data_IF_007163646851
#
_entry.id   IF_007163646851
#
_cell.length_a   1.000
_cell.length_b   1.000
_cell.length_c   1.000
_cell.angle_alpha   90.00
_cell.angle_beta   90.00
_cell.angle_gamma   90.00
#
_symmetry.space_group_name_H-M   'P 1'
#
loop_
_entity.id
_entity.type
_entity.pdbx_description
1 polymer ?
#
# COMPACT_ATOMS: atom_id res chain seq x y z
N UNK A 1 11.06 -5.38 24.11
CA UNK A 1 10.48 -4.50 22.76
C UNK A 1 9.12 -5.24 22.26
N UNK A 2 7.94 -3.72 22.37
CA UNK A 2 6.57 -4.08 22.22
C UNK A 2 6.67 -4.15 20.84
N UNK A 3 6.47 -5.62 20.13
CA UNK A 3 6.11 -6.66 19.01
C UNK A 3 4.88 -5.61 18.65
N UNK A 4 4.95 -4.55 18.02
CA UNK A 4 4.08 -3.58 17.56
C UNK A 4 3.13 -4.16 16.48
N UNK A 5 1.73 -4.21 16.51
CA UNK A 5 0.98 -4.62 15.64
C UNK A 5 0.18 -3.85 14.65
N UNK A 6 1.48 -2.77 14.55
CA UNK A 6 0.65 -1.41 13.86
C UNK A 6 0.94 -1.28 12.55
N UNK A 7 1.74 -2.38 12.31
CA UNK A 7 1.97 -2.73 10.68
C UNK A 7 1.88 -3.76 10.31
N UNK A 8 0.53 -4.76 10.17
CA UNK A 8 0.23 -5.85 10.19
C UNK A 8 -1.01 -6.30 9.12
N UNK A 9 -0.74 -6.90 7.82
CA UNK A 9 -2.19 -7.05 6.92
C UNK A 9 -2.49 -5.90 6.21
N UNK A 10 -3.17 -5.46 6.25
CA UNK A 10 -4.01 -3.65 5.90
C UNK A 10 -3.35 -3.12 6.50
N UNK A 11 -3.04 -3.13 7.40
CA UNK A 11 -2.20 -1.73 8.23
C UNK A 11 -0.66 -1.77 7.87
N UNK A 12 -0.02 -2.62 7.63
CA UNK A 12 0.80 -2.46 6.76
C UNK A 12 1.25 -1.85 5.20
N UNK A 13 0.15 -2.06 4.68
CA UNK A 13 -0.44 -1.06 3.44
C UNK A 13 0.73 0.28 3.06
N UNK A 14 0.44 0.93 3.98
CA UNK A 14 0.91 2.85 4.32
C UNK A 14 1.19 2.75 5.76
N UNK A 15 2.29 3.73 5.26
CA UNK A 15 3.03 3.99 6.69
C UNK A 15 2.08 5.56 6.76
N UNK A 16 2.05 5.59 8.39
CA UNK A 16 1.01 6.65 8.63
C UNK A 16 1.86 7.47 10.20
N UNK A 17 2.20 8.22 10.21
CA UNK A 17 2.86 8.86 11.55
C UNK A 17 1.80 8.53 12.69
N UNK A 18 2.63 8.25 13.96
CA UNK A 18 1.19 8.16 15.03
C UNK A 18 0.08 7.12 15.14
N UNK A 19 0.17 5.69 13.83
CA UNK A 19 -0.89 4.80 14.07
C UNK A 19 -0.62 3.76 15.29
N UNK A 20 -1.60 3.74 15.69
CA UNK A 20 -2.07 3.27 16.99
C UNK A 20 -1.64 1.60 16.25
N UNK A 21 -1.54 0.77 18.05
CA UNK A 21 -1.79 -0.99 17.38
C UNK A 21 -3.29 -0.94 17.37
N UNK A 22 -3.91 -1.46 16.33
CA UNK A 22 -4.64 -2.04 16.18
C UNK A 22 -5.59 -3.02 16.96
N UNK A 23 -4.64 -3.94 17.43
CA UNK A 23 -4.83 -4.71 18.56
C UNK A 23 -5.67 -4.09 20.18
N UNK A 24 -5.13 -3.38 20.51
CA UNK A 24 -5.20 -2.24 21.24
C UNK A 24 -6.34 -1.68 21.24
N UNK A 25 -6.86 -1.39 19.80
CA UNK A 25 -7.96 -0.68 19.42
C UNK A 25 -9.26 -1.39 19.55
N UNK A 26 -8.90 -2.47 19.22
CA UNK A 26 -9.99 -3.20 19.21
C UNK A 26 -10.54 -3.76 20.33
N UNK A 27 -9.60 -3.88 21.44
CA UNK A 27 -10.23 -4.78 22.64
C UNK A 27 -10.63 -2.93 23.51
N UNK A 28 -10.35 -1.42 22.84
CA UNK A 28 -10.90 -0.72 23.84
C UNK A 28 -12.48 -0.61 23.06
N UNK A 29 -12.81 -0.85 22.04
CA UNK A 29 -14.05 -0.43 21.37
C UNK A 29 -15.03 -1.73 21.99
N UNK A 30 -14.64 -2.85 21.84
CA UNK A 30 -15.37 -4.18 21.93
C UNK A 30 -15.95 -4.14 23.62
N UNK A 31 -14.53 -3.61 24.49
CA UNK A 31 -14.69 -3.64 25.85
C UNK A 31 -16.04 -2.10 26.12
N UNK A 32 -15.84 -1.46 25.77
CA UNK A 32 -16.67 0.13 25.68
C UNK A 32 -17.86 0.60 24.84
N UNK A 33 -18.15 -0.45 23.58
CA UNK A 33 -19.62 -0.44 22.75
C UNK A 33 -19.88 -1.24 22.67
N UNK A 34 -21.35 -1.49 21.99
CA UNK A 34 -21.70 -2.96 21.76
C UNK A 34 -22.15 -2.58 20.19
N UNK A 35 -22.48 -4.00 19.35
CA UNK A 35 -22.34 -4.22 18.06
C UNK A 35 -24.16 -2.54 17.78
N UNK A 36 -23.39 -2.45 16.90
CA UNK A 36 -24.70 -1.58 16.06
C UNK A 36 -24.10 -0.31 16.52
N UNK A 37 -24.08 0.01 17.75
CA UNK A 37 -23.40 1.39 18.23
C UNK A 37 -22.23 2.22 17.32
N UNK A 38 -22.42 3.53 17.51
CA UNK A 38 -21.39 4.82 16.72
C UNK A 38 -20.11 4.74 17.39
N UNK A 39 -18.91 4.40 16.65
CA UNK A 39 -17.39 4.69 17.61
C UNK A 39 -17.16 5.99 16.60
N UNK A 40 -16.77 6.76 17.01
CA UNK A 40 -16.50 7.92 16.41
C UNK A 40 -14.39 8.50 17.02
N UNK A 41 -13.85 8.76 16.05
CA UNK A 41 -12.50 9.12 16.33
C UNK A 41 -12.23 11.16 15.52
N UNK A 42 -11.89 11.78 16.52
CA UNK A 42 -12.22 13.21 15.98
C UNK A 42 -10.84 13.20 15.47
N UNK A 43 -9.65 12.20 15.71
CA UNK A 43 -8.39 12.57 14.87
C UNK A 43 -7.71 11.20 14.32
N UNK A 44 -8.78 10.74 13.33
CA UNK A 44 -8.88 9.02 12.68
C UNK A 44 -7.79 8.84 12.22
N UNK A 45 -6.80 10.48 11.43
CA UNK A 45 -5.32 9.36 10.76
C UNK A 45 -6.10 8.35 9.90
N UNK A 46 -5.21 7.74 9.16
CA UNK A 46 -5.42 6.36 8.51
C UNK A 46 -6.44 5.24 9.14
N UNK A 47 -7.33 5.72 9.79
CA UNK A 47 -8.23 4.81 10.12
C UNK A 47 -8.56 4.17 10.73
N UNK A 48 -7.43 3.82 11.75
CA UNK A 48 -7.34 2.23 12.20
C UNK A 48 -8.44 2.01 13.36
N UNK A 49 -8.90 3.21 14.02
CA UNK A 49 -10.13 3.11 15.13
C UNK A 49 -11.55 2.73 13.99
N UNK A 50 -11.35 3.16 13.04
CA UNK A 50 -12.94 2.95 12.09
C UNK A 50 -12.74 1.64 11.94
N UNK A 51 -11.66 1.25 10.87
CA UNK A 51 -11.51 -0.41 10.13
C UNK A 51 -11.77 -1.06 11.32
N UNK A 52 -11.58 -0.94 12.61
CA UNK A 52 -11.56 -2.08 13.82
C UNK A 52 -13.14 -2.01 14.36
N UNK A 53 -13.75 -0.19 14.66
CA UNK A 53 -15.15 -0.41 14.95
C UNK A 53 -15.97 -1.48 13.63
N UNK A 54 -15.92 -0.84 12.22
CA UNK A 54 -16.79 -1.80 11.38
C UNK A 54 -16.08 -3.22 11.64
N UNK A 55 -15.23 -3.87 11.51
CA UNK A 55 -14.54 -5.51 11.90
C UNK A 55 -15.67 -5.89 13.07
N UNK A 56 -15.45 -5.16 14.19
CA UNK A 56 -16.16 -5.32 15.13
C UNK A 56 -17.91 -5.29 15.17
N UNK A 57 -18.43 -5.01 14.09
CA UNK A 57 -19.65 -4.90 13.79
C UNK A 57 -20.51 -3.35 14.93
N UNK A 58 -19.69 -1.94 14.62
CA UNK A 58 -19.88 -1.02 15.17
C UNK A 58 -20.34 -0.41 13.60
N UNK A 59 -20.85 0.91 14.01
CA UNK A 59 -20.56 2.02 12.43
C UNK A 59 -19.67 2.91 13.02
N UNK A 60 -18.74 3.58 12.25
CA UNK A 60 -17.38 4.54 12.47
C UNK A 60 -17.85 5.60 11.61
N UNK A 61 -17.45 7.02 12.69
CA UNK A 61 -17.48 8.28 12.16
C UNK A 61 -15.65 8.38 12.43
N UNK A 62 -15.07 9.40 11.15
CA UNK A 62 -13.72 9.17 11.71
C UNK A 62 -13.67 11.18 11.33
N UNK A 63 -12.87 12.04 11.65
CA UNK A 63 -12.53 12.99 11.17
C UNK A 63 -11.12 12.99 11.29
N UNK A 64 -10.92 14.00 10.43
CA UNK A 64 -9.21 14.24 10.24
C UNK A 64 -9.58 16.04 9.68
N UNK A 65 -8.21 16.50 9.63
CA UNK A 65 -7.90 17.36 9.02
C UNK A 65 -7.21 17.25 8.14
N UNK A 66 -5.81 16.26 7.43
CA UNK A 66 -5.64 15.87 6.81
C UNK A 66 -6.44 14.95 5.54
N UNK A 67 -6.50 15.85 4.14
CA UNK A 67 -7.60 15.01 3.27
C UNK A 67 -6.64 13.67 2.90
N UNK A 68 -5.20 13.55 2.91
CA UNK A 68 -5.01 11.94 2.51
C UNK A 68 -4.97 11.42 3.72
N UNK A 69 -5.52 11.25 4.90
CA UNK A 69 -5.49 10.60 6.01
C UNK A 69 -7.13 10.08 5.84
N UNK A 70 -7.91 11.09 5.74
CA UNK A 70 -9.58 11.34 5.09
C UNK A 70 -9.19 10.05 3.71
N UNK A 71 -8.91 9.71 2.79
CA UNK A 71 -8.58 9.09 2.03
C UNK A 71 -8.21 7.80 1.98
N UNK A 72 -7.26 7.70 2.85
CA UNK A 72 -6.57 6.26 2.85
C UNK A 72 -7.75 5.88 4.28
N UNK A 73 -8.60 6.18 4.59
CA UNK A 73 -9.46 5.70 5.62
C UNK A 73 -10.92 5.15 4.54
N UNK A 74 -11.30 5.83 4.10
CA UNK A 74 -12.16 5.57 2.77
C UNK A 74 -11.80 4.76 2.27
N UNK A 75 -10.43 4.43 1.55
CA UNK A 75 -10.59 3.41 0.46
C UNK A 75 -9.91 1.99 1.06
N UNK A 76 -9.49 1.91 2.64
CA UNK A 76 -9.29 0.86 3.54
C UNK A 76 -10.89 0.47 4.04
N UNK A 77 -11.99 1.17 3.83
CA UNK A 77 -13.96 0.74 4.48
C UNK A 77 -14.12 0.48 3.34
N UNK A 78 -13.61 0.70 2.11
CA UNK A 78 -14.12 0.47 0.73
C UNK A 78 -14.60 -0.76 0.07
N UNK A 79 -15.82 -1.29 0.28
CA UNK A 79 -15.50 -3.04 -0.20
C UNK A 79 -15.46 -3.31 -2.28
N UNK A 80 -14.93 -3.59 -2.29
CA UNK A 80 -14.17 -3.67 -3.73
C UNK A 80 -14.21 -5.53 -4.00
N UNK A 81 -14.66 -5.61 -5.04
CA UNK A 81 -14.82 -6.90 -6.04
C UNK A 81 -13.52 -7.14 -6.63
N UNK A 82 -12.62 -8.18 -5.78
CA UNK A 82 -10.88 -8.30 -5.68
C UNK A 82 -11.39 -9.04 -7.41
N UNK A 83 -11.92 -10.03 -7.77
CA UNK A 83 -11.90 -10.63 -9.31
C UNK A 83 -11.91 -9.60 -10.58
N UNK A 84 -12.91 -8.64 -10.23
CA UNK A 84 -12.96 -7.02 -11.28
C UNK A 84 -11.76 -6.46 -11.07
N UNK A 85 -11.20 -6.10 -9.89
CA UNK A 85 -9.54 -5.30 -9.81
C UNK A 85 -8.12 -6.12 -10.30
N UNK A 86 -8.76 -7.70 -10.22
CA UNK A 86 -7.41 -8.19 -10.78
C UNK A 86 -7.76 -8.43 -12.46
N UNK A 87 -8.87 -8.43 -12.76
CA UNK A 87 -9.01 -8.65 -13.78
C UNK A 87 -8.82 -7.29 -15.13
N UNK A 88 -9.21 -6.23 -14.21
CA UNK A 88 -8.49 -4.65 -14.24
C UNK A 88 -7.17 -4.65 -14.61
N UNK A 89 -6.65 -5.00 -13.50
CA UNK A 89 -5.03 -4.95 -13.15
C UNK A 89 -4.16 -5.86 -14.43
N UNK A 90 -4.82 -7.07 -15.00
CA UNK A 90 -4.02 -8.44 -16.13
C UNK A 90 -4.24 -7.29 -17.28
N UNK A 91 -4.98 -6.59 -17.25
CA UNK A 91 -5.76 -5.79 -18.31
C UNK A 91 -4.50 -4.96 -19.11
N UNK A 92 -4.39 -4.15 -17.65
CA UNK A 92 -3.56 -2.87 -17.87
C UNK A 92 -2.04 -3.91 -17.98
N UNK A 93 -1.73 -4.65 -17.27
CA UNK A 93 -0.50 -4.73 -17.26
C UNK A 93 -0.32 -5.41 -19.02
N UNK A 94 -1.32 -6.61 -19.40
CA UNK A 94 -0.96 -6.80 -20.95
C UNK A 94 -0.78 -5.25 -21.66
N UNK A 95 -1.98 -4.74 -21.57
CA UNK A 95 -1.53 -3.45 -22.57
C UNK A 95 -0.31 -3.02 -22.73
N UNK A 96 -0.14 -2.58 -21.43
CA UNK A 96 1.05 -1.40 -21.01
C UNK A 96 2.60 -2.39 -21.21
N UNK A 97 2.28 -3.74 -21.13
CA UNK A 97 3.82 -4.61 -20.99
C UNK A 97 4.81 -4.69 -21.63
N UNK A 98 4.77 -4.07 -22.88
CA UNK A 98 5.48 -4.16 -23.73
C UNK A 98 6.04 -2.41 -24.13
N UNK A 99 5.52 -1.71 -23.85
CA UNK A 99 5.79 -0.50 -23.16
C UNK A 99 6.71 -0.25 -22.54
N UNK A 100 6.43 -0.68 -21.18
CA UNK A 100 7.41 -0.83 -20.22
C UNK A 100 8.21 -1.60 -20.67
N UNK A 101 8.66 -2.48 -20.98
CA UNK A 101 9.42 -3.05 -21.28
C UNK A 101 11.12 -2.42 -22.07
N UNK A 102 10.05 -1.68 -23.30
CA UNK A 102 10.99 -0.92 -24.10
C UNK A 102 11.58 0.17 -23.27
N UNK A 103 11.08 0.72 -22.21
CA UNK A 103 11.37 1.75 -21.67
C UNK A 103 12.92 1.29 -20.80
N UNK A 104 12.75 -0.59 -20.46
CA UNK A 104 14.20 -0.56 -19.40
C UNK A 104 15.03 -1.19 -20.31
N UNK A 105 14.35 -1.48 -21.42
CA UNK A 105 15.85 -1.97 -22.81
C UNK A 105 17.01 -1.28 -22.93
N UNK A 106 18.01 -2.00 -22.75
CA UNK A 106 19.23 -1.25 -23.73
C UNK A 106 20.24 -1.94 -24.31
N UNK A 107 20.59 -1.35 -25.48
CA UNK A 107 22.01 -2.35 -26.20
C UNK A 107 23.22 -2.58 -25.37
N UNK A 108 23.73 -3.72 -24.71
CA UNK A 108 25.06 -4.08 -24.37
C UNK A 108 25.81 -4.88 -24.42
N UNK A 109 26.84 -4.69 -25.30
CA UNK A 109 27.72 -5.54 -25.51
C UNK A 109 26.87 -6.32 -27.15
N UNK A 110 26.29 -5.42 -28.00
CA UNK A 110 25.04 -6.32 -28.92
C UNK A 110 24.39 -6.64 -28.97
N UNK A 111 23.78 -7.27 -27.18
CA UNK A 111 22.30 -8.03 -26.95
C UNK A 111 22.05 -6.85 -26.58
N UNK A 112 20.69 -6.95 -26.68
CA UNK A 112 19.45 -6.22 -26.13
C UNK A 112 19.08 -6.70 -24.58
N UNK A 113 19.35 -6.11 -23.91
CA UNK A 113 19.56 -6.71 -22.08
C UNK A 113 18.37 -5.25 -21.16
N UNK A 114 17.94 -6.41 -20.52
CA UNK A 114 16.90 -5.51 -19.51
C UNK A 114 17.36 -5.02 -18.29
N UNK A 115 17.68 -3.47 -18.57
CA UNK A 115 18.03 -2.57 -16.72
C UNK A 115 17.15 -2.79 -15.88
N UNK A 116 17.47 -3.30 -14.64
CA UNK A 116 17.24 -3.16 -13.68
C UNK A 116 17.33 -2.10 -12.79
N UNK A 117 18.49 -0.96 -12.68
CA UNK A 117 18.90 0.11 -11.96
C UNK A 117 19.79 1.12 -12.95
N UNK A 118 19.83 2.20 -12.72
CA UNK A 118 20.53 2.95 -13.58
C UNK A 118 21.07 3.73 -12.12
N UNK A 119 22.40 4.49 -12.45
CA UNK A 119 22.54 5.54 -11.92
C UNK A 119 23.36 6.61 -12.59
N UNK A 120 22.56 7.66 -12.41
CA UNK A 120 23.06 8.94 -13.36
C UNK A 120 23.82 10.02 -13.08
N UNK A 121 24.80 10.80 -13.94
CA UNK A 121 25.07 12.08 -13.11
C UNK A 121 25.32 13.12 -14.41
N UNK A 122 24.73 14.09 -14.02
CA UNK A 122 24.46 15.09 -14.69
C UNK A 122 23.75 14.86 -16.46
N UNK A 123 22.87 14.25 -16.29
CA UNK A 123 22.35 13.79 -17.27
C UNK A 123 22.36 12.42 -18.24
N UNK A 124 23.58 11.65 -17.80
CA UNK A 124 24.37 10.29 -18.07
C UNK A 124 24.40 9.03 -17.29
N UNK A 125 24.45 7.94 -17.86
CA UNK A 125 24.20 6.69 -17.07
C UNK A 125 26.02 6.45 -16.58
N UNK A 126 26.26 6.19 -15.24
CA UNK A 126 27.28 6.21 -15.15
C UNK A 126 27.70 4.72 -14.78
N UNK A 127 26.24 4.03 -14.35
CA UNK A 127 26.80 2.39 -13.98
C UNK A 127 25.09 2.02 -13.98
N UNK A 128 24.97 0.62 -14.91
CA UNK A 128 23.85 0.03 -15.36
C UNK A 128 24.22 -1.11 -14.77
N UNK A 129 22.76 -1.60 -14.28
CA UNK A 129 22.55 -2.98 -13.53
C UNK A 129 21.92 -3.41 -14.10
N UNK A 130 21.81 -4.97 -14.64
CA UNK A 130 20.82 -5.85 -15.55
C UNK A 130 21.10 -7.03 -15.07
N UNK A 131 19.44 -7.90 -15.38
CA UNK A 131 19.53 -9.57 -15.74
C UNK A 131 19.81 -10.20 -16.67
N UNK A 132 21.06 -11.17 -16.56
CA UNK A 132 21.47 -11.91 -17.33
C UNK A 132 20.70 -13.03 -16.86
N UNK A 133 20.25 -14.11 -18.11
CA UNK A 133 19.49 -15.47 -17.95
C UNK A 133 20.04 -15.78 -16.87
N UNK A 134 21.05 -16.12 -16.83
CA UNK A 134 22.09 -16.86 -15.69
C UNK A 134 22.80 -16.75 -13.96
N UNK A 135 22.46 -15.12 -14.35
CA UNK A 135 22.63 -14.95 -12.72
C UNK A 135 22.74 -13.03 -12.28
N UNK A 136 22.60 -12.54 -11.14
CA UNK A 136 22.30 -11.42 -10.71
C UNK A 136 23.98 -11.37 -11.03
N UNK A 137 24.29 -10.25 -12.09
CA UNK A 137 25.95 -9.92 -11.74
C UNK A 137 25.74 -8.13 -11.78
N UNK A 138 26.49 -8.07 -10.55
CA UNK A 138 27.23 -6.03 -10.53
C UNK A 138 27.72 -6.03 -11.47
#
# INVERSE_FOLDING_TARGET
>A
MANSDTYKGIYAMHKYWGKKPFNEISKFIEKYSKPNETVMDCFCGSGVTLIEAVKAGRKAVGVDLNPIAIKLAQTSLTAVNIDEINKIFENIKTTLQETINSMYEMEFEGENTMVTHTIWKNGEPIEVWYRTDKEKKK
#
